data_IF_680423740581
#
_entry.id   IF_680423740581
#
_cell.length_a   1.000
_cell.length_b   1.000
_cell.length_c   1.000
_cell.angle_alpha   90.00
_cell.angle_beta   90.00
_cell.angle_gamma   90.00
#
_symmetry.space_group_name_H-M   'P 1'
#
loop_
_entity.id
_entity.type
_entity.pdbx_description
1 polymer ?
#
# COMPACT_ATOMS: atom_id res chain seq x y z
N UNK A 1 11.91 -50.78 2.36
CA UNK A 1 11.72 -49.52 2.11
C UNK A 1 11.26 -48.84 2.39
N UNK A 2 11.77 -48.28 2.27
CA UNK A 2 11.38 -47.40 2.27
C UNK A 2 11.11 -46.64 2.82
N UNK A 3 10.04 -46.13 3.13
CA UNK A 3 9.52 -45.04 3.27
C UNK A 3 9.18 -44.35 3.61
N UNK A 4 9.83 -43.48 4.15
CA UNK A 4 10.08 -42.96 4.63
C UNK A 4 10.25 -41.63 3.55
N UNK A 5 10.11 -40.87 3.58
CA UNK A 5 10.04 -40.08 3.07
C UNK A 5 9.08 -38.63 3.03
N UNK A 6 8.53 -38.83 3.76
CA UNK A 6 7.59 -37.68 3.78
C UNK A 6 7.50 -37.23 4.52
N UNK A 7 7.58 -36.89 4.73
CA UNK A 7 7.59 -35.86 6.20
C UNK A 7 8.28 -35.00 5.75
N UNK A 8 8.37 -34.26 5.04
CA UNK A 8 8.63 -32.86 4.42
C UNK A 8 7.99 -31.89 4.46
N UNK A 9 6.87 -32.47 3.74
CA UNK A 9 6.00 -31.01 3.22
C UNK A 9 5.37 -30.24 4.35
N UNK A 10 5.56 -30.63 5.60
CA UNK A 10 4.55 -29.95 6.55
C UNK A 10 5.28 -28.23 6.84
N UNK A 11 6.92 -28.20 6.78
CA UNK A 11 7.41 -27.08 6.96
C UNK A 11 6.74 -25.58 5.94
N UNK A 12 6.55 -25.78 4.57
CA UNK A 12 6.11 -24.43 3.86
C UNK A 12 4.83 -23.94 4.64
N UNK A 13 3.69 -24.37 4.97
CA UNK A 13 2.84 -23.49 5.10
C UNK A 13 2.95 -22.78 6.31
N UNK A 14 4.21 -22.85 7.27
CA UNK A 14 4.32 -21.59 8.20
C UNK A 14 4.91 -20.18 7.62
N UNK A 15 5.04 -20.55 6.19
CA UNK A 15 5.84 -18.85 5.79
C UNK A 15 4.89 -18.17 5.10
N UNK A 16 4.21 -18.81 4.74
CA UNK A 16 3.10 -18.05 4.60
C UNK A 16 2.17 -17.29 5.27
N UNK A 17 1.41 -17.53 6.02
CA UNK A 17 1.14 -16.58 7.02
C UNK A 17 2.07 -15.95 7.66
N UNK A 18 2.77 -15.16 7.36
CA UNK A 18 3.57 -14.24 7.89
C UNK A 18 3.71 -13.28 6.85
N UNK A 19 3.84 -13.66 5.93
CA UNK A 19 3.40 -12.57 4.32
C UNK A 19 2.03 -11.71 4.36
N UNK A 20 0.91 -12.40 5.24
CA UNK A 20 -0.41 -11.68 5.06
C UNK A 20 -0.25 -10.77 5.93
N UNK A 21 0.32 -10.41 6.91
CA UNK A 21 0.20 -9.47 7.57
C UNK A 21 0.99 -8.31 7.16
N UNK A 22 -0.37 -6.73 7.39
CA UNK A 22 -0.08 -5.91 6.83
C UNK A 22 0.05 -5.24 7.96
N UNK A 23 1.06 -3.97 7.88
CA UNK A 23 1.72 -3.23 8.75
C UNK A 23 2.25 -1.75 8.23
N UNK A 24 2.31 -0.54 8.97
CA UNK A 24 2.32 0.76 8.68
C UNK A 24 3.63 0.63 8.65
N UNK A 25 4.38 1.54 7.84
CA UNK A 25 5.68 2.28 7.00
C UNK A 25 5.63 3.49 7.70
N UNK A 26 7.26 3.32 8.78
CA UNK A 26 7.47 4.78 9.35
C UNK A 26 8.19 5.53 8.24
N UNK A 27 8.23 7.17 8.55
CA UNK A 27 8.24 8.12 7.75
C UNK A 27 9.65 7.93 7.44
N UNK A 28 10.65 7.04 8.00
CA UNK A 28 12.06 6.89 7.99
C UNK A 28 12.14 5.93 7.35
N UNK A 29 11.41 4.53 7.32
CA UNK A 29 11.69 4.06 5.65
C UNK A 29 11.06 4.20 4.66
N UNK A 30 9.63 4.99 4.78
CA UNK A 30 9.05 5.58 3.46
C UNK A 30 9.93 5.90 2.58
N UNK A 31 10.99 6.84 3.59
CA UNK A 31 11.75 7.74 2.56
C UNK A 31 12.85 6.95 2.13
N UNK A 32 13.24 5.80 2.94
CA UNK A 32 14.29 4.97 2.19
C UNK A 32 13.88 4.42 0.91
N UNK A 33 12.60 3.76 1.15
CA UNK A 33 11.91 3.37 0.16
C UNK A 33 12.12 4.26 -1.17
N UNK A 34 11.62 5.67 -1.18
CA UNK A 34 11.29 6.27 -2.16
C UNK A 34 12.43 6.48 -2.55
N UNK A 35 13.76 6.95 -1.79
CA UNK A 35 15.16 7.24 -2.26
C UNK A 35 15.73 6.24 -3.19
N UNK A 36 15.54 5.22 -2.67
CA UNK A 36 15.91 3.69 -3.58
C UNK A 36 15.15 3.50 -4.69
N UNK A 37 14.25 4.01 -4.86
CA UNK A 37 13.20 3.91 -5.94
C UNK A 37 12.28 2.49 -5.79
N UNK A 38 12.23 2.24 -4.90
CA UNK A 38 11.19 0.75 -4.58
C UNK A 38 9.82 1.13 -5.03
N UNK A 39 9.49 2.62 -4.36
CA UNK A 39 8.45 2.80 -4.51
C UNK A 39 8.57 4.32 -5.41
N UNK A 40 7.21 4.70 -5.74
CA UNK A 40 7.31 6.14 -6.55
C UNK A 40 7.36 7.35 -5.47
N UNK A 41 8.07 8.63 -6.14
CA UNK A 41 7.73 10.00 -5.00
C UNK A 41 6.69 9.86 -5.13
N UNK A 42 6.18 10.14 -3.51
CA UNK A 42 4.82 10.87 -2.86
C UNK A 42 4.10 11.61 -3.52
N UNK A 43 4.98 12.66 -4.15
CA UNK A 43 4.10 14.08 -5.12
C UNK A 43 3.44 13.52 -5.99
N UNK A 44 4.06 12.52 -6.54
CA UNK A 44 3.38 11.91 -8.07
C UNK A 44 2.25 11.07 -7.45
N UNK A 45 2.34 10.37 -6.28
CA UNK A 45 1.15 9.21 -6.17
C UNK A 45 0.11 10.35 -5.25
N UNK A 46 0.49 11.37 -4.51
CA UNK A 46 -0.52 12.37 -4.51
C UNK A 46 -1.57 13.31 -5.33
N UNK A 47 -0.47 13.50 -7.09
CA UNK A 47 -1.23 13.88 -7.91
C UNK A 47 -1.59 12.84 -8.40
N UNK A 48 -1.45 11.61 -8.75
CA UNK A 48 -2.27 10.60 -9.34
C UNK A 48 -3.57 10.28 -8.46
N UNK A 49 -3.75 10.60 -7.34
CA UNK A 49 -5.41 10.54 -6.61
C UNK A 49 -5.80 11.61 -6.95
N UNK A 50 -5.38 12.76 -6.91
CA UNK A 50 -5.74 14.61 -6.36
C UNK A 50 -6.26 14.56 -8.15
N UNK A 51 -5.30 13.53 -9.23
CA UNK A 51 -6.43 13.46 -10.55
C UNK A 51 -7.74 13.12 -10.45
N UNK A 52 -8.60 12.10 -9.51
CA UNK A 52 -9.25 11.85 -9.57
C UNK A 52 -10.56 12.55 -8.61
N UNK A 53 -10.07 13.57 -7.77
CA UNK A 53 -10.63 14.72 -7.40
C UNK A 53 -10.23 15.99 -7.83
N UNK A 54 -10.57 16.64 -9.03
CA UNK A 54 -9.84 18.03 -8.98
C UNK A 54 -10.79 19.26 -8.12
N UNK A 55 -9.55 20.15 -7.65
CA UNK A 55 -10.19 21.06 -6.79
C UNK A 55 -9.76 20.36 -4.91
N UNK A 56 -9.54 19.27 -5.18
CA UNK A 56 -8.96 18.49 -3.63
C UNK A 56 -7.76 18.75 -3.00
N UNK A 57 -7.57 18.36 -1.79
CA UNK A 57 -6.64 18.59 -1.17
C UNK A 57 -6.20 17.29 -0.21
N UNK A 58 -5.20 16.86 -0.14
CA UNK A 58 -4.80 15.65 0.52
C UNK A 58 -4.61 16.21 2.13
N UNK A 59 -5.00 15.81 3.31
CA UNK A 59 -5.14 16.20 4.33
C UNK A 59 -4.24 14.86 5.15
N UNK A 60 -4.43 13.45 4.60
CA UNK A 60 -3.64 12.83 5.47
C UNK A 60 -3.16 11.64 4.40
N UNK A 61 -2.14 11.32 5.11
CA UNK A 61 -1.70 9.77 4.10
C UNK A 61 -0.68 9.08 4.96
N UNK A 62 -0.62 7.66 4.51
CA UNK A 62 -0.09 6.54 5.01
C UNK A 62 0.59 5.51 4.21
N UNK A 63 1.72 4.34 4.11
CA UNK A 63 2.50 3.80 3.33
C UNK A 63 2.10 2.92 3.91
N UNK A 64 1.79 1.64 3.28
CA UNK A 64 1.46 0.28 3.89
C UNK A 64 2.34 -0.78 3.49
N UNK A 65 2.33 -1.87 3.71
CA UNK A 65 3.01 -3.23 3.36
C UNK A 65 1.62 -3.98 3.78
N UNK A 66 1.40 -4.80 2.50
CA UNK A 66 0.34 -5.31 3.06
C UNK A 66 0.18 -6.53 1.52
N UNK A 67 0.37 -7.78 2.34
CA UNK A 67 0.58 -8.88 1.65
C UNK A 67 1.75 -8.59 0.77
N UNK A 68 2.55 -8.70 1.08
CA UNK A 68 3.68 -8.40 0.08
C UNK A 68 3.81 -6.94 -1.02
N UNK A 69 2.76 -6.09 -0.52
CA UNK A 69 2.62 -4.76 -1.43
C UNK A 69 2.96 -3.78 -0.70
N UNK A 70 3.47 -2.49 -1.21
CA UNK A 70 3.01 -1.22 -1.03
C UNK A 70 1.81 -0.62 -1.70
N UNK A 71 1.21 0.16 -0.42
CA UNK A 71 0.13 0.65 -0.37
C UNK A 71 0.23 2.16 -0.18
N UNK A 72 -0.34 2.66 -0.81
CA UNK A 72 -0.31 4.46 -0.24
C UNK A 72 -1.51 4.60 -0.23
N UNK A 73 -1.64 5.46 1.00
CA UNK A 73 -3.33 5.46 1.17
C UNK A 73 -3.36 7.19 1.71
N UNK A 74 -4.28 7.80 0.72
CA UNK A 74 -4.40 9.00 0.67
C UNK A 74 -6.14 9.48 1.47
N UNK A 75 -5.87 10.17 2.00
CA UNK A 75 -6.83 11.29 2.23
C UNK A 75 -7.12 12.56 2.11
N UNK A 76 -8.81 12.46 1.02
CA UNK A 76 -8.45 13.78 0.13
C UNK A 76 -10.01 14.61 0.49
N UNK A 77 -9.86 15.30 0.86
CA UNK A 77 -11.14 16.71 0.86
C UNK A 77 -11.13 16.97 -0.65
N UNK A 78 -12.98 16.96 -1.22
CA UNK A 78 -13.02 17.65 -2.52
C UNK A 78 -13.07 19.23 -2.77
N UNK A 79 -13.57 19.42 -3.57
CA UNK A 79 -13.70 21.02 -3.78
C UNK A 79 -15.03 21.42 -2.65
N UNK A 80 -15.96 20.41 -2.51
CA UNK A 80 -17.21 21.19 -1.96
C UNK A 80 -17.30 19.90 -0.26
N UNK A 81 -15.84 19.91 0.14
CA UNK A 81 -15.62 19.66 1.82
C UNK A 81 -16.03 18.03 1.69
N UNK A 82 -16.08 17.19 0.52
CA UNK A 82 -16.45 15.85 0.77
C UNK A 82 -15.10 15.35 1.18
N UNK A 83 -15.35 14.08 2.01
CA UNK A 83 -13.94 13.09 2.29
C UNK A 83 -14.05 12.00 1.08
N UNK A 84 -12.78 11.54 1.17
CA UNK A 84 -12.71 10.20 0.11
C UNK A 84 -11.31 9.74 0.75
N UNK A 85 -11.30 8.51 0.35
CA UNK A 85 -10.33 7.72 0.93
C UNK A 85 -9.65 7.19 -0.81
N UNK A 86 -8.29 7.39 -1.02
CA UNK A 86 -7.65 6.83 -2.28
C UNK A 86 -6.79 5.71 -2.10
N UNK A 87 -6.65 4.52 -2.33
CA UNK A 87 -5.36 3.50 -2.19
C UNK A 87 -4.83 3.69 -3.87
N UNK A 88 -3.58 3.86 -3.62
CA UNK A 88 -2.44 3.83 -4.76
C UNK A 88 -2.02 2.77 -4.68
N UNK A 89 -1.23 1.75 -5.79
CA UNK A 89 -0.27 0.70 -5.34
C UNK A 89 0.95 1.83 -5.82
N UNK A 90 1.99 2.10 -4.47
CA UNK A 90 2.89 2.59 -4.56
C UNK A 90 4.05 2.37 -5.51
N UNK A 91 4.71 1.38 -5.75
CA UNK A 91 5.19 0.67 -6.75
C UNK A 91 5.13 1.25 -8.26
N UNK A 92 3.20 0.79 -8.75
CA UNK A 92 3.07 1.26 -9.63
C UNK A 92 2.51 2.67 -10.07
N UNK A 93 2.26 3.26 -9.21
CA UNK A 93 1.32 4.21 -9.21
C UNK A 93 -0.62 4.00 -9.30
N UNK A 94 -0.80 2.65 -9.26
CA UNK A 94 -2.45 2.07 -9.62
C UNK A 94 -3.33 2.92 -8.95
N UNK A 95 -4.20 3.29 -9.16
CA UNK A 95 -5.17 3.39 -8.32
C UNK A 95 -5.97 2.55 -8.18
N UNK A 96 -6.15 1.59 -6.87
CA UNK A 96 -6.64 0.49 -6.39
C UNK A 96 -7.65 0.38 -5.71
N UNK A 97 -8.24 1.76 -5.14
CA UNK A 97 -9.39 1.97 -4.24
C UNK A 97 -9.76 3.27 -4.87
N UNK A 98 -10.97 4.18 -4.91
CA UNK A 98 -10.95 5.42 -4.70
C UNK A 98 -12.86 5.22 -4.21
N UNK A 99 -12.81 5.56 -2.81
CA UNK A 99 -14.43 5.42 -2.22
C UNK A 99 -14.55 6.94 -1.04
N UNK A 100 -15.90 7.37 -1.10
CA UNK A 100 -16.25 7.94 -0.47
C UNK A 100 -16.52 7.43 1.18
N UNK A 101 -15.72 8.55 1.73
CA UNK A 101 -15.33 7.86 3.19
C UNK A 101 -16.60 9.10 4.51
N UNK A 102 -17.20 8.66 4.60
CA UNK A 102 -18.60 8.68 5.27
C UNK A 102 -18.22 8.89 7.10
#
# INVERSE_FOLDING_TARGET
>A
MKPLILLTAATALLLGAAAAMAHDIGPDEALRLRDAGTIRDFEALNQAALGKHPGGSVYDSELELEHGRYLYKVDIKDAQGVKWDVELDAVSGAIIKDRQDD
#
